data_IF_734668578937
#
_entry.id   IF_734668578937
#
_cell.length_a   1.000
_cell.length_b   1.000
_cell.length_c   1.000
_cell.angle_alpha   90.00
_cell.angle_beta   90.00
_cell.angle_gamma   90.00
#
_symmetry.space_group_name_H-M   'P 1'
#
loop_
_entity.id
_entity.type
_entity.pdbx_description
1 polymer ?
#
# COMPACT_ATOMS: atom_id res chain seq x y z
N UNK A 1 -18.95 -7.12 1.11
CA UNK A 1 -17.64 -6.67 1.28
C UNK A 1 -16.35 -7.67 1.57
N UNK A 2 -15.41 -7.71 1.30
CA UNK A 2 -14.46 -8.79 1.65
C UNK A 2 -13.71 -7.81 2.51
N UNK A 3 -13.46 -8.84 3.98
CA UNK A 3 -12.81 -7.53 5.27
C UNK A 3 -11.22 -7.88 4.93
N UNK A 4 -10.37 -6.89 4.50
CA UNK A 4 -9.20 -6.36 4.33
C UNK A 4 -8.15 -7.31 5.23
N UNK A 5 -8.59 -7.08 6.44
CA UNK A 5 -7.73 -7.48 7.93
C UNK A 5 -7.89 -9.65 7.83
N UNK A 6 -8.97 -10.01 7.39
CA UNK A 6 -9.01 -11.36 7.62
C UNK A 6 -8.59 -11.84 5.83
N UNK A 7 -8.61 -11.06 4.79
CA UNK A 7 -8.03 -11.76 3.84
C UNK A 7 -6.46 -11.69 3.90
N UNK A 8 -5.64 -10.58 4.70
CA UNK A 8 -4.44 -10.41 5.19
C UNK A 8 -3.90 -11.69 6.19
N UNK A 9 -4.69 -11.92 7.34
CA UNK A 9 -4.35 -12.67 8.10
C UNK A 9 -3.21 -13.84 7.74
N UNK A 10 -4.00 -14.74 6.88
CA UNK A 10 -3.04 -16.06 6.64
C UNK A 10 -1.87 -15.50 5.81
N UNK A 11 -1.69 -15.42 4.59
CA UNK A 11 -0.37 -14.21 3.80
C UNK A 11 0.26 -13.52 4.51
N UNK A 12 -0.04 -13.29 5.99
CA UNK A 12 1.07 -12.51 6.81
C UNK A 12 1.56 -13.58 8.34
N UNK A 13 1.25 -14.40 8.44
CA UNK A 13 1.26 -15.85 9.25
C UNK A 13 2.80 -16.28 9.35
N UNK A 14 3.59 -15.62 8.32
CA UNK A 14 4.93 -15.64 8.32
C UNK A 14 6.50 -14.63 7.86
N UNK A 15 5.31 -13.63 8.57
CA UNK A 15 5.93 -11.98 7.36
C UNK A 15 6.01 -11.30 8.96
N UNK A 16 5.08 -11.37 10.28
CA UNK A 16 4.73 -10.51 11.40
C UNK A 16 6.32 -11.26 12.04
N UNK A 17 6.73 -9.83 12.91
CA UNK A 17 7.41 -9.97 13.83
C UNK A 17 6.62 -10.95 15.07
N UNK A 18 7.20 -11.64 16.19
CA UNK A 18 6.69 -12.22 17.14
C UNK A 18 5.65 -11.60 17.90
N UNK A 19 5.86 -9.97 17.85
CA UNK A 19 5.16 -8.89 18.88
C UNK A 19 4.29 -8.27 17.95
N UNK A 20 4.22 -8.36 16.59
CA UNK A 20 4.05 -7.48 15.44
C UNK A 20 2.14 -8.38 15.51
N UNK A 21 0.86 -7.10 14.97
CA UNK A 21 -0.33 -7.71 15.13
C UNK A 21 -0.69 -6.33 13.56
N UNK A 22 -1.42 -7.73 12.56
CA UNK A 22 -2.60 -6.92 11.82
C UNK A 22 -3.96 -6.28 12.09
N UNK A 23 -3.66 -4.75 12.77
CA UNK A 23 -4.90 -3.71 12.97
C UNK A 23 -5.66 -3.76 12.26
N UNK A 24 -5.46 -3.53 10.97
CA UNK A 24 -6.62 -3.61 10.01
C UNK A 24 -5.78 -3.50 8.45
N UNK A 25 -6.68 -3.49 7.07
CA UNK A 25 -6.28 -3.81 6.04
C UNK A 25 -7.11 -3.19 4.96
N UNK A 26 -6.62 -3.04 3.56
CA UNK A 26 -7.14 -2.71 2.48
C UNK A 26 -6.62 -3.10 1.32
N UNK A 27 -7.28 -3.72 0.05
CA UNK A 27 -7.14 -3.63 -1.15
C UNK A 27 -6.78 -2.05 -1.85
N UNK A 28 -5.79 -1.45 -2.61
CA UNK A 28 -5.30 -0.52 -3.04
C UNK A 28 -4.64 -0.72 -4.52
N UNK A 29 -4.77 0.16 -5.17
CA UNK A 29 -4.03 0.22 -6.32
C UNK A 29 -3.12 1.44 -6.32
N UNK A 30 -2.22 1.56 -6.95
CA UNK A 30 -0.83 2.65 -7.01
C UNK A 30 -1.71 3.60 -7.99
N UNK A 31 -1.38 5.02 -7.56
CA UNK A 31 -1.67 6.56 -8.77
C UNK A 31 -1.48 6.01 -10.26
N UNK A 32 -0.41 4.52 -10.91
CA UNK A 32 -0.67 4.64 -12.24
C UNK A 32 -0.88 3.14 -12.42
N UNK A 33 -1.90 2.61 -11.99
CA UNK A 33 -2.28 1.26 -11.70
C UNK A 33 -3.55 1.40 -13.11
N UNK A 34 -4.05 2.95 -12.59
CA UNK A 34 -5.12 2.63 -14.01
C UNK A 34 -4.80 2.93 -14.87
N UNK A 35 -3.91 3.09 -15.63
CA UNK A 35 -3.63 2.53 -17.53
C UNK A 35 -3.21 1.41 -17.86
N UNK A 36 -3.38 0.18 -17.19
CA UNK A 36 -2.69 -1.42 -18.08
C UNK A 36 -4.21 -2.30 -17.40
N UNK A 37 -5.49 -1.83 -17.13
CA UNK A 37 -6.51 -2.72 -17.93
C UNK A 37 -6.03 -3.30 -19.50
N UNK A 38 -5.55 -4.15 -19.64
CA UNK A 38 -5.10 -5.26 -20.91
C UNK A 38 -4.12 -5.28 -21.45
N UNK A 39 -2.84 -5.25 -21.13
CA UNK A 39 -1.66 -6.03 -21.49
C UNK A 39 -1.48 -6.89 -21.03
N UNK A 40 -1.76 -8.17 -21.10
CA UNK A 40 -0.99 -9.58 -20.82
C UNK A 40 0.00 -9.72 -21.15
N UNK A 41 1.37 -10.64 -20.05
CA UNK A 41 2.53 -10.99 -20.46
C UNK A 41 3.65 -10.30 -21.03
N UNK A 42 4.40 -10.42 -19.85
CA UNK A 42 5.67 -10.79 -19.89
C UNK A 42 6.41 -10.51 -18.58
N UNK A 43 7.00 -11.74 -17.90
CA UNK A 43 8.18 -12.20 -18.21
C UNK A 43 9.54 -11.39 -18.41
N UNK A 44 9.82 -11.27 -16.63
CA UNK A 44 11.57 -10.39 -16.63
C UNK A 44 12.08 -9.74 -15.58
N UNK A 45 12.23 -9.97 -14.58
CA UNK A 45 13.60 -9.25 -13.99
C UNK A 45 13.15 -7.92 -12.87
N UNK A 46 12.92 -8.20 -11.81
CA UNK A 46 13.62 -7.48 -10.53
C UNK A 46 14.97 -6.44 -11.00
N UNK A 47 15.58 -6.53 -12.24
CA UNK A 47 17.01 -6.34 -11.98
C UNK A 47 16.20 -5.02 -12.95
N UNK A 48 15.35 -4.56 -13.89
CA UNK A 48 15.29 -3.97 -14.82
C UNK A 48 15.43 -2.29 -14.56
N UNK A 49 14.08 -2.47 -13.27
CA UNK A 49 13.54 -0.90 -13.54
C UNK A 49 14.52 0.14 -12.86
N UNK A 50 15.72 -0.43 -11.67
CA UNK A 50 16.76 0.37 -11.14
C UNK A 50 17.42 1.07 -12.37
N UNK A 51 17.40 0.43 -13.63
CA UNK A 51 18.32 1.10 -14.33
C UNK A 51 17.73 2.04 -15.18
N UNK A 52 16.31 2.15 -15.89
CA UNK A 52 15.41 2.99 -16.08
C UNK A 52 15.53 4.42 -15.53
N UNK A 53 15.36 4.45 -14.14
CA UNK A 53 15.55 5.54 -13.38
C UNK A 53 16.87 6.23 -13.48
N UNK A 54 17.92 5.92 -13.75
CA UNK A 54 19.40 6.29 -13.79
C UNK A 54 19.33 7.35 -14.47
N UNK A 55 18.42 7.04 -16.07
CA UNK A 55 18.44 8.36 -17.27
C UNK A 55 18.21 9.56 -17.19
N UNK A 56 16.99 10.08 -16.44
CA UNK A 56 16.35 10.91 -16.05
C UNK A 56 16.65 11.73 -14.65
N UNK A 57 17.20 12.39 -14.26
CA UNK A 57 17.84 13.19 -12.72
C UNK A 57 16.42 13.34 -11.60
N UNK A 58 16.30 12.32 -11.54
CA UNK A 58 15.17 12.25 -10.51
C UNK A 58 15.71 12.06 -9.28
N UNK A 59 15.39 13.06 -8.39
CA UNK A 59 15.88 12.69 -6.78
C UNK A 59 15.74 10.72 -6.33
N UNK A 60 16.59 11.06 -5.28
CA UNK A 60 16.44 9.71 -4.75
C UNK A 60 15.05 9.32 -4.29
N UNK A 61 15.16 7.57 -4.72
CA UNK A 61 14.04 7.34 -3.84
C UNK A 61 13.59 7.09 -3.01
N UNK A 62 13.21 8.42 -2.26
CA UNK A 62 13.24 8.12 -0.96
C UNK A 62 12.01 7.14 -0.32
N UNK A 63 11.84 7.43 0.87
CA UNK A 63 10.83 6.06 1.59
C UNK A 63 9.42 6.01 0.59
N UNK A 64 9.08 6.78 0.00
CA UNK A 64 7.90 6.33 -1.06
C UNK A 64 8.32 5.69 -2.16
N UNK A 65 9.25 5.08 -2.38
CA UNK A 65 9.89 3.93 -3.11
C UNK A 65 8.99 2.58 -3.27
N UNK A 66 9.16 2.33 -1.62
CA UNK A 66 8.85 1.59 -0.99
C UNK A 66 6.99 1.14 -1.41
N UNK A 67 6.39 2.08 -1.64
CA UNK A 67 5.31 1.80 -2.09
C UNK A 67 4.65 1.49 -2.90
N UNK A 68 3.77 0.49 -3.51
CA UNK A 68 3.75 0.19 -4.98
C UNK A 68 2.87 0.51 -5.86
N UNK A 69 3.74 1.20 -6.78
CA UNK A 69 3.00 2.60 -7.50
C UNK A 69 1.84 1.93 -8.92
N UNK A 70 2.31 0.48 -9.69
CA UNK A 70 2.48 0.02 -10.71
C UNK A 70 0.92 -0.93 -11.07
N UNK A 71 0.34 -1.28 -9.84
CA UNK A 71 -0.32 -2.49 -9.98
C UNK A 71 -1.57 -2.54 -8.51
N UNK A 72 -2.21 -3.22 -8.69
CA UNK A 72 -3.15 -3.34 -7.78
C UNK A 72 -2.14 -4.54 -6.50
N UNK A 73 -2.57 -4.22 -5.39
CA UNK A 73 -2.22 -4.83 -4.24
C UNK A 73 -2.54 -4.56 -2.71
N UNK A 74 -2.67 -5.40 -1.91
CA UNK A 74 -2.91 -5.22 -0.48
C UNK A 74 -2.09 -4.71 0.07
N UNK A 75 -2.74 -3.65 1.07
CA UNK A 75 -2.13 -2.68 1.86
C UNK A 75 -2.73 -3.50 2.92
N UNK A 76 -1.65 -3.85 4.56
CA UNK A 76 -2.14 -3.79 5.67
C UNK A 76 -1.31 -2.84 6.58
N UNK A 77 -1.92 -2.70 7.78
CA UNK A 77 -1.37 -1.88 9.12
C UNK A 77 -1.16 -2.68 10.15
N UNK A 78 0.21 -2.75 10.49
CA UNK A 78 0.38 -3.50 11.82
C UNK A 78 0.92 -2.04 12.96
N UNK A 79 1.06 -2.96 14.32
CA UNK A 79 1.05 -1.75 15.03
C UNK A 79 2.85 -1.37 15.14
N UNK A 80 3.69 -1.85 14.00
CA UNK A 80 5.20 -1.71 13.71
C UNK A 80 5.13 -0.49 12.22
N UNK A 81 4.40 -1.20 11.46
CA UNK A 81 4.90 -1.07 10.15
C UNK A 81 3.39 -1.07 9.08
N UNK A 82 3.42 -0.27 7.76
CA UNK A 82 2.81 -0.78 6.75
C UNK A 82 3.32 -2.36 5.90
N UNK A 83 2.31 -2.80 5.57
CA UNK A 83 2.80 -4.33 4.79
C UNK A 83 1.83 -3.98 3.17
N UNK A 84 2.78 -4.72 2.50
CA UNK A 84 2.04 -4.52 0.52
C UNK A 84 2.52 -5.81 0.60
N UNK A 85 1.37 -6.61 -0.07
CA UNK A 85 1.30 -8.06 -0.90
C UNK A 85 0.77 -7.42 -2.15
N UNK A 86 1.11 -8.18 -2.95
CA UNK A 86 0.60 -8.55 -4.61
C UNK A 86 -0.82 -9.61 -4.07
N UNK A 87 -1.51 -8.95 -5.53
CA UNK A 87 -2.59 -9.67 -5.99
C UNK A 87 -2.46 -11.14 -6.79
N UNK A 88 -2.77 -11.97 -6.29
CA UNK A 88 -2.27 -13.09 -7.73
C UNK A 88 -3.15 -13.49 -8.75
N UNK A 89 -2.65 -13.53 -10.57
CA UNK A 89 -2.98 -13.30 -11.43
C UNK A 89 -4.33 -13.78 -11.60
N UNK A 90 -4.78 -14.88 -10.81
CA UNK A 90 -6.17 -15.36 -11.12
C UNK A 90 -6.98 -14.73 -9.84
N UNK A 91 -6.25 -14.48 -8.84
CA UNK A 91 -7.27 -14.42 -7.56
C UNK A 91 -7.24 -13.14 -7.08
N UNK A 92 -7.93 -12.21 -6.73
CA UNK A 92 -7.89 -11.16 -5.61
C UNK A 92 -7.47 -11.01 -4.58
N UNK A 93 -6.98 -12.10 -4.33
CA UNK A 93 -6.27 -12.77 -2.60
C UNK A 93 -4.89 -12.29 -2.52
N UNK A 94 -4.35 -11.97 -1.54
CA UNK A 94 -2.73 -11.65 -1.24
C UNK A 94 -2.23 -12.71 -1.77
N UNK A 95 -1.09 -12.75 -2.14
CA UNK A 95 -0.13 -14.04 -2.78
C UNK A 95 1.71 -13.91 -2.16
N UNK A 96 2.07 -12.59 -2.60
CA UNK A 96 3.38 -12.58 -2.44
C UNK A 96 3.40 -11.03 -1.77
N UNK A 97 4.72 -11.14 -0.81
CA UNK A 97 4.92 -9.82 0.07
C UNK A 97 5.69 -9.12 -0.86
N UNK A 98 5.55 -7.61 -0.89
CA UNK A 98 6.40 -6.86 -1.83
C UNK A 98 7.09 -5.80 -0.83
N UNK A 99 7.17 -5.93 0.20
CA UNK A 99 7.71 -5.13 0.96
C UNK A 99 6.77 -4.10 2.08
N UNK A 100 7.48 -3.74 2.42
CA UNK A 100 6.85 -2.81 4.27
C UNK A 100 8.26 -1.22 4.17
N UNK A 101 6.53 -0.09 5.14
CA UNK A 101 7.35 0.83 5.26
C UNK A 101 7.19 0.65 6.90
N UNK A 102 8.29 1.51 7.99
CA UNK A 102 7.86 1.22 9.00
C UNK A 102 7.00 2.79 9.46
N UNK A 103 5.93 2.77 10.07
CA UNK A 103 4.99 3.61 10.80
C UNK A 103 6.08 5.20 11.04
N UNK A 104 7.14 4.72 11.96
CA UNK A 104 7.73 5.67 12.53
C UNK A 104 8.25 7.04 11.29
N UNK A 105 8.37 6.42 9.99
CA UNK A 105 8.79 6.89 8.82
C UNK A 105 7.53 7.75 8.40
N UNK A 106 6.20 7.54 8.86
CA UNK A 106 5.05 8.31 7.75
C UNK A 106 4.87 9.97 8.96
N UNK A 107 5.21 10.46 8.16
CA UNK A 107 4.66 12.23 8.17
C UNK A 107 3.31 11.97 8.83
N UNK A 108 2.62 12.64 8.02
CA UNK A 108 1.22 12.49 7.55
C UNK A 108 0.63 11.73 6.54
N UNK A 109 -0.54 11.64 7.00
CA UNK A 109 -1.75 10.66 6.26
C UNK A 109 -2.82 11.69 5.75
N UNK A 110 -3.48 11.59 4.92
CA UNK A 110 -4.52 12.41 3.81
C UNK A 110 -5.58 11.02 3.44
N UNK A 111 -6.58 11.16 3.83
CA UNK A 111 -7.33 10.38 3.24
C UNK A 111 -8.86 11.14 2.75
N UNK A 112 -9.11 10.99 1.35
CA UNK A 112 -9.94 11.69 0.61
C UNK A 112 -10.96 10.56 -0.07
N UNK A 113 -12.10 11.32 -0.79
CA UNK A 113 -13.12 10.69 -1.20
C UNK A 113 -12.55 10.82 -3.05
N UNK A 114 -12.40 9.94 -3.43
CA UNK A 114 -12.62 9.74 -5.10
C UNK A 114 -13.56 8.64 -5.55
N UNK A 115 -14.80 9.08 -6.21
CA UNK A 115 -15.50 8.30 -6.80
C UNK A 115 -15.98 7.10 -5.87
N UNK A 116 -15.53 5.81 -6.96
CA UNK A 116 -15.64 4.22 -5.96
C UNK A 116 -14.45 4.22 -5.14
N UNK A 117 -13.57 5.13 -4.80
CA UNK A 117 -12.24 4.71 -4.03
C UNK A 117 -12.28 5.26 -3.03
N UNK A 118 -11.13 5.51 -2.07
CA UNK A 118 -11.09 6.53 -1.35
C UNK A 118 -9.55 6.74 -1.43
N UNK A 119 -8.99 7.57 -1.56
CA UNK A 119 -7.58 8.41 -2.08
C UNK A 119 -7.18 8.54 -0.91
N UNK A 120 -5.93 7.46 -0.70
CA UNK A 120 -4.68 7.42 0.45
C UNK A 120 -3.41 8.95 0.10
N UNK A 121 -3.19 9.19 0.88
CA UNK A 121 -1.92 9.90 0.15
C UNK A 121 -0.88 9.55 2.02
N UNK A 122 0.50 9.53 1.68
CA UNK A 122 0.99 9.13 2.68
C UNK A 122 2.03 10.05 2.49
N UNK A 123 2.45 10.82 3.60
CA UNK A 123 3.73 11.73 3.60
C UNK A 123 4.81 11.36 4.10
N UNK A 124 5.85 11.07 3.87
CA UNK A 124 7.14 10.50 4.32
C UNK A 124 8.17 11.78 5.65
N UNK A 125 8.59 11.44 6.52
CA UNK A 125 9.82 11.99 7.25
C UNK A 125 10.80 12.61 6.52
N UNK A 126 11.07 11.65 5.56
CA UNK A 126 12.13 12.32 4.28
C UNK A 126 11.30 13.44 3.58
N UNK A 127 10.49 13.92 3.33
CA UNK A 127 9.69 14.52 2.26
C UNK A 127 9.00 14.16 1.12
N UNK A 128 9.38 12.93 0.89
CA UNK A 128 9.05 12.06 -0.23
C UNK A 128 7.47 11.69 0.16
N UNK A 129 6.40 11.71 -0.79
CA UNK A 129 5.45 10.93 -0.87
C UNK A 129 4.54 10.03 -1.49
N UNK A 130 3.44 9.25 -1.32
CA UNK A 130 2.77 8.36 -2.04
C UNK A 130 1.13 8.38 -2.16
N UNK A 131 0.80 8.06 -3.30
CA UNK A 131 -0.89 8.59 -3.55
C UNK A 131 -1.17 6.73 -3.77
N UNK A 132 -2.15 6.30 -3.37
CA UNK A 132 -2.74 5.05 -3.96
C UNK A 132 -4.63 5.55 -3.64
N UNK A 133 -4.80 4.38 -4.58
CA UNK A 133 -6.50 4.27 -4.36
C UNK A 133 -7.22 3.07 -3.60
N UNK A 134 -7.90 2.84 -2.34
CA UNK A 134 -8.18 2.33 -1.74
C UNK A 134 -9.81 1.87 -1.82
N UNK A 135 -9.75 0.13 -2.48
CA UNK A 135 -11.30 0.04 -3.05
C UNK A 135 -12.50 0.42 -2.03
N UNK A 136 -13.10 0.61 -2.19
CA UNK A 136 -14.74 1.05 -1.09
C UNK A 136 -14.86 -0.43 -1.02
N UNK A 137 -15.27 -1.53 -1.84
CA UNK A 137 -15.37 -2.93 -1.68
C UNK A 137 -14.78 -3.69 -0.66
N UNK A 138 -13.65 -3.47 -0.36
CA UNK A 138 -12.90 -3.88 0.66
C UNK A 138 -12.68 -3.12 1.81
N UNK A 139 -13.45 -2.52 2.35
CA UNK A 139 -13.44 -1.97 3.71
C UNK A 139 -12.31 -1.09 3.86
N UNK A 140 -12.72 0.14 3.27
CA UNK A 140 -11.16 1.29 3.25
C UNK A 140 -11.22 1.31 4.86
N UNK A 141 -12.27 1.99 5.57
CA UNK A 141 -12.34 2.46 6.68
C UNK A 141 -11.60 1.68 7.55
N UNK A 142 -11.74 0.21 8.02
CA UNK A 142 -10.44 -1.16 8.60
C UNK A 142 -9.34 -0.31 8.72
N UNK A 143 -9.02 0.16 7.03
CA UNK A 143 -7.34 0.68 7.07
C UNK A 143 -7.47 2.29 7.66
N UNK A 144 -8.09 2.78 7.44
CA UNK A 144 -8.17 4.03 7.89
C UNK A 144 -8.16 4.24 9.39
N UNK A 145 -9.54 3.63 10.07
CA UNK A 145 -9.24 3.22 11.77
C UNK A 145 -8.00 3.04 12.19
N UNK A 146 -7.49 1.86 11.72
CA UNK A 146 -6.36 1.52 12.20
C UNK A 146 -5.02 2.60 12.09
N UNK A 147 -4.96 3.64 11.10
CA UNK A 147 -3.80 4.11 11.00
C UNK A 147 -3.79 5.44 11.87
N UNK A 148 -5.49 5.71 11.86
CA UNK A 148 -5.65 6.75 12.99
C UNK A 148 -5.89 6.26 14.58
N UNK A 149 -5.72 5.29 15.15
CA UNK A 149 -5.07 4.08 16.13
C UNK A 149 -3.70 4.57 16.27
N UNK A 150 -3.09 4.22 14.96
CA UNK A 150 -1.77 4.18 15.04
C UNK A 150 -0.90 5.39 15.04
N UNK A 151 -1.33 6.16 14.15
CA UNK A 151 -0.62 7.69 14.04
C UNK A 151 -1.58 8.67 14.02
N UNK A 152 -1.80 8.71 15.81
CA UNK A 152 -2.62 9.79 16.29
C UNK A 152 -2.57 11.27 16.31
N UNK A 153 -3.30 12.19 15.34
CA UNK A 153 -3.24 13.26 15.04
C UNK A 153 -1.87 13.95 13.69
N UNK A 154 -2.10 12.07 12.90
CA UNK A 154 -1.78 12.35 11.44
C UNK A 154 -2.09 11.93 10.59
N UNK A 155 -3.41 11.28 10.95
CA UNK A 155 -4.40 11.35 9.94
C UNK A 155 -5.72 12.01 9.83
N UNK A 156 -5.26 13.11 8.16
CA UNK A 156 -6.58 13.81 8.05
C UNK A 156 -6.82 13.35 7.21
N UNK A 157 -8.72 13.75 7.16
CA UNK A 157 -9.60 13.33 5.85
C UNK A 157 -11.33 13.72 6.44
N UNK A 158 -12.15 13.69 5.97
CA UNK A 158 -13.52 13.68 6.02
C UNK A 158 -13.95 12.51 5.61
N UNK A 159 -14.08 11.77 6.34
CA UNK A 159 -14.94 10.17 6.21
C UNK A 159 -15.97 10.46 4.94
#
# INVERSE_FOLDING_TARGET
MADGKKSLTKPMEGQLNPDEQLIGGCKAAGKNAVLKGAVGGAVGGVVGAVAASQMEGKASPGIAAGVPQLQVFWVGATNQRLVFFDTGSFSSKPRSFKGDVPLSSVADVEVGNRGPFRRLTLTFTDGSSSTVDLYRANSPGQLQDALEQLLPGKVHGKA
#
